data_IF_276686122320
#
_entry.id   IF_276686122320
#
_cell.length_a   1.000
_cell.length_b   1.000
_cell.length_c   1.000
_cell.angle_alpha   90.00
_cell.angle_beta   90.00
_cell.angle_gamma   90.00
#
_symmetry.space_group_name_H-M   'P 1'
#
loop_
_entity.id
_entity.type
_entity.pdbx_description
1 polymer ?
#
# COMPACT_ATOMS: atom_id res chain seq x y z
N UNK A 1 7.60 5.24 1.38
CA UNK A 1 6.85 4.20 2.59
C UNK A 1 7.51 4.83 3.65
N UNK A 2 8.70 5.48 4.44
CA UNK A 2 9.16 6.34 4.92
C UNK A 2 8.13 7.60 5.56
N UNK A 3 7.90 8.30 4.52
CA UNK A 3 7.71 9.67 4.75
C UNK A 3 6.12 9.23 4.97
N UNK A 4 5.45 8.20 5.04
CA UNK A 4 4.05 8.42 5.73
C UNK A 4 3.93 8.31 6.94
N UNK A 5 4.67 7.67 7.68
CA UNK A 5 4.65 8.01 9.42
C UNK A 5 4.61 9.85 9.50
N UNK A 6 5.46 10.66 9.08
CA UNK A 6 5.85 11.52 9.19
C UNK A 6 4.53 12.48 8.91
N UNK A 7 3.98 12.11 7.66
CA UNK A 7 3.09 12.79 6.96
C UNK A 7 1.32 12.33 7.89
N UNK A 8 1.06 11.06 8.75
CA UNK A 8 0.17 10.91 9.48
C UNK A 8 0.13 11.62 10.94
N UNK A 9 1.18 11.69 11.73
CA UNK A 9 1.38 12.80 12.66
C UNK A 9 0.97 13.75 12.42
N UNK A 10 1.51 14.85 10.95
CA UNK A 10 0.96 15.65 10.82
C UNK A 10 -0.67 15.78 10.17
N UNK A 11 -1.05 15.30 10.62
CA UNK A 11 -2.76 14.96 10.15
C UNK A 11 -3.23 14.84 8.61
N UNK A 12 -1.97 14.57 8.11
CA UNK A 12 -2.05 14.21 5.80
C UNK A 12 -2.22 12.96 5.62
N UNK A 13 -3.09 12.12 6.37
CA UNK A 13 -3.30 11.07 6.16
C UNK A 13 -3.77 10.46 4.87
N UNK A 14 -4.19 11.09 3.85
CA UNK A 14 -4.58 10.53 2.45
C UNK A 14 -2.92 10.39 2.16
N UNK A 15 -2.30 11.82 2.40
CA UNK A 15 -1.29 11.74 1.63
C UNK A 15 -0.48 10.74 2.30
N UNK A 16 -0.40 10.12 3.07
CA UNK A 16 0.38 9.15 4.14
C UNK A 16 -0.05 7.54 3.23
N UNK A 17 -1.25 7.93 3.05
CA UNK A 17 -1.79 6.54 2.54
C UNK A 17 -1.13 6.73 0.87
N UNK A 18 -1.36 7.26 0.23
CA UNK A 18 -0.69 7.32 -0.92
C UNK A 18 0.82 6.86 -1.07
N UNK A 19 2.12 7.75 -0.30
CA UNK A 19 3.33 7.21 -0.12
C UNK A 19 3.39 6.13 0.57
N UNK A 20 2.32 5.53 1.19
CA UNK A 20 2.64 4.11 1.93
C UNK A 20 2.61 2.94 0.87
N UNK A 21 1.33 3.15 0.04
CA UNK A 21 1.18 2.23 -0.94
C UNK A 21 2.31 2.42 -2.33
N UNK A 22 2.57 3.64 -2.67
CA UNK A 22 3.32 3.94 -3.41
C UNK A 22 4.93 3.44 -3.24
N UNK A 23 5.04 3.55 -1.97
CA UNK A 23 6.17 2.73 -1.72
C UNK A 23 6.25 1.42 -1.59
N UNK A 24 5.09 0.53 -1.08
CA UNK A 24 5.05 -0.82 -1.01
C UNK A 24 4.61 -1.57 -2.70
N UNK A 25 4.20 -0.74 -3.33
CA UNK A 25 4.56 -0.99 -4.76
C UNK A 25 6.02 -1.21 -5.06
N UNK A 26 6.62 -0.05 -5.26
CA UNK A 26 8.38 -0.09 -5.35
C UNK A 26 9.46 -1.35 -4.65
N UNK A 27 8.84 -0.69 -3.55
CA UNK A 27 9.80 -1.91 -2.81
C UNK A 27 9.38 -3.59 -3.05
N UNK A 28 7.90 -3.81 -3.43
CA UNK A 28 7.87 -5.16 -3.53
C UNK A 28 8.48 -5.72 -4.80
N UNK A 29 8.09 -4.65 -5.80
CA UNK A 29 8.77 -5.07 -6.79
C UNK A 29 10.46 -5.15 -6.98
N UNK A 30 11.11 -4.55 -5.90
CA UNK A 30 12.49 -4.59 -6.09
C UNK A 30 12.68 -6.34 -5.54
N UNK A 31 11.80 -6.73 -4.31
CA UNK A 31 12.17 -7.60 -4.06
C UNK A 31 11.50 -8.99 -4.61
N UNK A 32 10.44 -8.96 -5.56
CA UNK A 32 10.33 -9.96 -6.36
C UNK A 32 11.57 -9.74 -7.68
N UNK A 33 12.61 -8.85 -8.12
CA UNK A 33 12.83 -8.98 -9.05
C UNK A 33 14.51 -9.58 -8.72
N UNK A 34 14.88 -9.39 -7.20
CA UNK A 34 15.72 -10.17 -6.51
C UNK A 34 15.07 -11.31 -5.32
N UNK A 35 15.74 -12.22 -5.95
CA UNK A 35 14.48 -13.43 -5.51
C UNK A 35 15.62 -13.96 -4.53
N UNK A 36 17.07 -14.08 -5.03
CA UNK A 36 18.09 -14.68 -3.84
C UNK A 36 18.76 -13.30 -3.22
N UNK A 37 18.02 -12.62 -2.68
CA UNK A 37 18.54 -11.69 -1.74
C UNK A 37 18.52 -12.45 0.00
N UNK A 38 19.27 -11.86 0.44
CA UNK A 38 19.94 -12.48 2.26
C UNK A 38 18.38 -11.76 2.41
N UNK A 39 17.34 -13.34 3.15
CA UNK A 39 16.02 -13.03 3.81
C UNK A 39 16.12 -11.96 5.45
N UNK A 40 17.44 -11.37 6.01
CA UNK A 40 17.90 -10.39 6.81
C UNK A 40 17.91 -9.05 6.61
N UNK A 41 18.22 -9.18 4.88
CA UNK A 41 18.33 -7.86 4.41
C UNK A 41 17.00 -7.27 4.00
N UNK A 42 17.28 -6.85 3.12
CA UNK A 42 16.01 -6.32 2.53
C UNK A 42 14.23 -6.85 2.51
N UNK A 43 14.36 -7.91 2.91
CA UNK A 43 12.77 -8.63 3.24
C UNK A 43 13.07 -8.40 4.23
N UNK A 44 13.48 -8.86 5.55
CA UNK A 44 13.73 -8.29 6.90
C UNK A 44 13.36 -6.85 7.00
N UNK A 45 13.58 -5.96 6.22
CA UNK A 45 13.43 -4.40 6.58
C UNK A 45 11.94 -4.34 5.88
N UNK A 46 11.45 -4.94 4.03
CA UNK A 46 10.19 -4.79 3.90
C UNK A 46 9.05 -4.83 5.09
N UNK A 47 9.25 -6.05 5.84
CA UNK A 47 8.12 -6.91 6.96
C UNK A 47 8.22 -5.73 7.92
N UNK A 48 9.09 -5.05 8.72
CA UNK A 48 9.55 -4.31 9.68
C UNK A 48 9.01 -3.07 9.12
N UNK A 49 8.87 -2.28 7.99
CA UNK A 49 8.10 -1.05 7.73
C UNK A 49 6.62 -1.74 7.51
N UNK A 50 6.56 -2.47 6.85
CA UNK A 50 4.97 -3.16 6.55
C UNK A 50 4.07 -3.00 8.26
N UNK A 51 4.90 -3.48 8.64
CA UNK A 51 4.28 -4.11 10.37
C UNK A 51 4.18 -2.43 11.35
N UNK A 52 5.37 -1.75 11.14
CA UNK A 52 5.50 -0.42 11.71
C UNK A 52 4.02 0.49 11.48
N UNK A 53 4.45 0.84 9.86
CA UNK A 53 3.74 2.17 9.31
C UNK A 53 2.64 1.47 8.76
N UNK A 54 2.60 0.35 7.80
CA UNK A 54 1.09 0.11 7.55
C UNK A 54 0.08 -0.51 8.82
N UNK A 55 0.25 -0.95 9.54
CA UNK A 55 -0.90 -0.68 10.65
C UNK A 55 -1.88 0.51 10.99
N UNK A 56 -1.05 2.01 11.50
CA UNK A 56 -1.59 3.30 11.57
C UNK A 56 -1.91 3.41 10.12
N UNK A 57 -1.59 3.53 8.98
CA UNK A 57 -2.20 4.33 8.08
C UNK A 57 -3.33 2.97 7.29
N UNK A 58 -2.97 1.57 7.84
CA UNK A 58 -4.41 1.18 7.03
C UNK A 58 -5.26 1.37 7.87
N UNK A 59 -5.55 1.42 8.98
CA UNK A 59 -6.36 1.42 10.12
C UNK A 59 -7.23 3.11 9.62
N UNK A 60 -6.10 4.23 9.25
CA UNK A 60 -7.18 5.35 8.56
C UNK A 60 -7.75 5.00 7.50
N UNK A 61 -6.59 4.22 6.36
CA UNK A 61 -7.26 4.25 5.20
C UNK A 61 -8.39 3.24 4.76
N UNK A 62 -8.64 1.93 5.76
CA UNK A 62 -9.70 1.35 5.62
C UNK A 62 -10.88 1.58 5.93
N UNK A 63 -11.08 2.92 7.01
CA UNK A 63 -12.28 3.75 7.37
C UNK A 63 -12.90 4.19 6.48
N UNK A 64 -12.37 4.78 5.41
CA UNK A 64 -13.31 5.50 3.92
C UNK A 64 -12.39 4.19 2.64
N UNK A 65 -13.93 3.25 2.08
CA UNK A 65 -13.16 2.03 1.49
C UNK A 65 -12.47 2.72 -0.28
N UNK A 66 -13.80 3.17 -0.55
CA UNK A 66 -14.16 3.99 -1.79
C UNK A 66 -12.98 4.84 -1.77
N UNK A 67 -12.04 5.65 -0.76
CA UNK A 67 -11.20 6.64 -0.94
C UNK A 67 -10.27 5.95 -1.04
N UNK A 68 -9.99 4.69 -1.06
CA UNK A 68 -8.55 3.98 -0.62
C UNK A 68 -8.69 3.08 -2.03
N UNK A 69 -9.90 2.72 -2.52
CA UNK A 69 -9.80 2.28 -3.93
C UNK A 69 -9.40 3.28 -4.96
N UNK A 70 -9.77 4.44 -4.38
CA UNK A 70 -8.86 5.65 -5.97
C UNK A 70 -7.64 6.43 -5.45
N UNK A 71 -7.54 5.84 -3.83
CA UNK A 71 -5.63 6.35 -3.58
C UNK A 71 -5.22 5.24 -4.43
N UNK A 72 -5.41 4.31 -4.71
CA UNK A 72 -4.55 2.63 -5.02
C UNK A 72 -4.88 3.29 -6.60
N UNK A 73 -5.84 3.53 -7.22
CA UNK A 73 -5.71 3.94 -8.37
C UNK A 73 -4.88 5.19 -9.10
N UNK A 74 -4.80 6.12 -7.72
CA UNK A 74 -4.07 7.42 -8.12
C UNK A 74 -2.15 6.69 -8.03
N UNK A 75 -2.26 5.97 -7.16
CA UNK A 75 -0.88 5.14 -7.18
C UNK A 75 -0.48 4.61 -8.56
N UNK A 76 -1.29 3.83 -8.79
CA UNK A 76 -0.76 2.92 -10.26
C UNK A 76 -0.86 4.24 -11.32
N UNK A 77 -1.79 4.99 -11.10
CA UNK A 77 -1.51 6.24 -12.35
C UNK A 77 -0.04 6.76 -12.05
N UNK A 78 0.46 7.52 -10.80
CA UNK A 78 1.64 7.57 -10.43
C UNK A 78 2.86 7.12 -10.64
N UNK A 79 2.54 5.46 -10.56
CA UNK A 79 3.91 4.69 -10.89
C UNK A 79 4.07 4.63 -12.70
N UNK A 80 3.12 4.36 -13.42
CA UNK A 80 3.09 4.78 -14.67
C UNK A 80 3.62 5.65 -15.58
N UNK A 81 2.95 7.60 -14.67
CA UNK A 81 3.97 8.68 -15.48
C UNK A 81 5.42 9.13 -15.07
N UNK A 82 5.58 8.39 -13.54
CA UNK A 82 6.80 8.45 -13.44
C UNK A 82 7.87 7.25 -13.05
N UNK A 83 8.33 6.52 -13.82
CA UNK A 83 8.62 5.03 -13.87
C UNK A 83 9.67 5.14 -13.37
N UNK A 84 10.08 3.67 -12.49
CA UNK A 84 11.66 3.95 -11.69
C UNK A 84 12.20 3.06 -12.83
N UNK A 85 13.70 3.28 -13.62
CA UNK A 85 13.59 2.69 -14.27
C UNK A 85 14.50 0.86 -13.85
N UNK A 86 14.72 1.52 -12.58
CA UNK A 86 15.65 0.25 -12.15
C UNK A 86 14.29 -0.80 -11.66
N UNK A 87 13.20 -0.72 -11.66
CA UNK A 87 12.22 -1.85 -11.58
C UNK A 87 11.74 -2.24 -12.66
N UNK A 88 12.09 -1.45 -13.68
CA UNK A 88 11.51 -2.00 -15.03
C UNK A 88 11.56 -3.53 -15.53
N UNK A 89 10.66 -4.13 -16.20
CA UNK A 89 10.20 -5.66 -16.30
C UNK A 89 9.05 -6.47 -15.85
N UNK A 90 8.89 -7.71 -15.93
CA UNK A 90 7.96 -8.39 -16.03
C UNK A 90 7.42 -8.50 -14.26
N UNK A 91 8.60 -8.52 -13.43
CA UNK A 91 8.21 -8.32 -12.41
C UNK A 91 7.60 -6.96 -11.44
N UNK A 92 7.94 -6.42 -12.04
CA UNK A 92 7.12 -4.62 -11.59
C UNK A 92 5.45 -4.22 -11.99
N UNK A 93 5.62 -5.37 -13.55
CA UNK A 93 4.09 -5.13 -13.96
C UNK A 93 3.34 -6.34 -13.31
N UNK A 94 4.02 -7.72 -12.84
CA UNK A 94 3.10 -8.36 -11.50
C UNK A 94 3.01 -7.96 -10.68
N UNK A 95 3.42 -6.87 -9.87
CA UNK A 95 3.41 -6.04 -8.73
C UNK A 95 2.24 -5.24 -8.92
N UNK A 96 2.34 -4.65 -9.97
CA UNK A 96 1.36 -3.73 -10.51
C UNK A 96 -0.16 -4.18 -10.44
N UNK A 97 -0.02 -5.43 -11.14
CA UNK A 97 -1.56 -6.02 -11.45
C UNK A 97 -2.05 -7.01 -10.02
N UNK A 98 -0.89 -7.29 -9.30
CA UNK A 98 -1.32 -7.76 -7.93
C UNK A 98 -2.20 -6.49 -6.72
N UNK A 99 -1.44 -5.03 -7.47
CA UNK A 99 -2.23 -3.86 -6.65
C UNK A 99 -3.68 -3.38 -6.98
N UNK A 100 -3.69 -3.85 -8.06
CA UNK A 100 -4.92 -3.78 -9.15
C UNK A 100 -5.85 -5.13 -8.61
N UNK A 101 -5.92 -5.96 -8.07
CA UNK A 101 -6.43 -7.02 -8.17
C UNK A 101 -6.84 -7.15 -6.18
N UNK A 102 -6.05 -6.19 -4.99
CA UNK A 102 -6.14 -5.57 -4.25
C UNK A 102 -7.10 -4.62 -3.80
N UNK A 103 -7.34 -4.04 -4.89
CA UNK A 103 -8.33 -2.71 -5.67
C UNK A 103 -9.77 -3.61 -5.32
N UNK A 104 -9.64 -4.19 -6.59
CA UNK A 104 -11.22 -5.01 -6.71
C UNK A 104 -11.71 -5.47 -6.07
N UNK A 105 -10.64 -6.37 -5.21
CA UNK A 105 -10.54 -7.19 -3.74
C UNK A 105 -11.54 -6.27 -2.88
N UNK A 106 -10.78 -5.04 -2.45
CA UNK A 106 -11.33 -4.42 -1.50
C UNK A 106 -12.71 -3.74 -2.10
N UNK A 107 -12.87 -3.42 -3.08
CA UNK A 107 -13.84 -2.68 -3.21
C UNK A 107 -15.32 -4.13 -3.61
N UNK A 108 -14.94 -4.98 -3.68
CA UNK A 108 -15.60 -6.73 -3.96
C UNK A 108 -16.44 -6.51 -2.00
N UNK A 109 -15.39 -6.66 -1.07
CA UNK A 109 -15.86 -6.63 -0.21
C UNK A 109 -16.24 -5.28 0.66
N UNK A 110 -16.32 -4.43 0.38
CA UNK A 110 -16.33 -3.10 0.99
C UNK A 110 -17.63 -3.24 2.20
N UNK A 111 -18.52 -3.62 2.23
CA UNK A 111 -19.52 -3.84 3.46
C UNK A 111 -19.34 -4.58 4.33
N UNK A 112 -18.69 -6.02 3.59
CA UNK A 112 -17.85 -6.67 4.54
C UNK A 112 -16.64 -6.26 5.67
N UNK A 113 -15.97 -5.43 5.13
CA UNK A 113 -15.02 -4.45 5.50
C UNK A 113 -15.75 -3.61 6.62
N UNK A 114 -16.54 -2.73 6.28
CA UNK A 114 -17.08 -1.60 6.88
C UNK A 114 -17.88 -2.21 8.28
N UNK A 115 -18.45 -3.46 8.21
CA UNK A 115 -19.48 -4.65 9.00
C UNK A 115 -17.99 -5.05 10.16
N UNK A 116 -17.08 -5.52 9.67
CA UNK A 116 -16.07 -5.90 10.32
C UNK A 116 -15.30 -4.87 10.91
N UNK A 117 -15.47 -3.58 10.67
CA UNK A 117 -14.46 -2.43 11.73
C UNK A 117 -15.46 -2.11 12.54
N UNK A 118 -16.96 -1.90 12.48
CA UNK A 118 -17.86 -1.53 13.53
C UNK A 118 -17.78 -2.41 14.40
N UNK A 119 -17.96 -3.83 14.13
CA UNK A 119 -17.48 -5.32 15.56
C UNK A 119 -16.30 -4.88 15.72
N UNK A 120 -15.41 -4.00 15.34
CA UNK A 120 -14.01 -4.05 16.40
C UNK A 120 -14.06 -2.77 16.88
N UNK A 121 -14.95 -1.68 17.22
CA UNK A 121 -15.04 -0.41 17.10
C UNK A 121 -13.71 0.61 16.43
N UNK A 122 -13.70 -0.08 15.37
CA UNK A 122 -12.83 0.71 14.25
C UNK A 122 -13.87 1.74 13.47
N UNK A 123 -13.43 2.91 13.33
CA UNK A 123 -14.45 4.44 12.73
C UNK A 123 -14.20 4.16 11.38
N UNK A 124 -16.02 3.73 10.92
CA UNK A 124 -15.55 4.17 8.98
C UNK A 124 -16.05 5.92 9.47
N UNK A 125 -15.47 6.10 8.36
CA UNK A 125 -15.98 7.47 7.39
C UNK A 125 -16.28 7.83 6.58
#
# INVERSE_FOLDING_TARGET
MAKAQALLAAGRADEATFWFYAGQLRYRSYLTAHRDLDPTGHPALFAALIETIGRPVNEYAFGDVPKLASTISMVLEWDRRYPDPSLAGPEHEKTRNGLVGLREQIMAQADSIRRKRQRRGLPNR
#
